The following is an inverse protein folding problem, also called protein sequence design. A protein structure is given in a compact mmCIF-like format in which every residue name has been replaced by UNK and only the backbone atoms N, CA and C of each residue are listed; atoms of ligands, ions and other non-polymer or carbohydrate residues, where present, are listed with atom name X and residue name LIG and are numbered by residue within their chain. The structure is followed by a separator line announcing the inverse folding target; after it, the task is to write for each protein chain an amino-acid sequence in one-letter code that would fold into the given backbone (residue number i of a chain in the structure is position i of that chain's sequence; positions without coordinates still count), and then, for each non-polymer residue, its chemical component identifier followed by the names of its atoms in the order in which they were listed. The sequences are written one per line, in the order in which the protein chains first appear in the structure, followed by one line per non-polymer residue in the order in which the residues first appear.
data_IF_661745364307
#
_entry.id   IF_661745364307
#
_cell.length_a   1.000
_cell.length_b   1.000
_cell.length_c   1.000
_cell.angle_alpha   90.00
_cell.angle_beta   90.00
_cell.angle_gamma   90.00
#
_symmetry.space_group_name_H-M   'P 1'
#
loop_
_entity.id
_entity.type
_entity.pdbx_description
1 polymer ?
#
# COMPACT_ATOMS: atom_id res chain seq x y z
N UNK A 1 -8.63 -13.87 4.94
CA UNK A 1 -8.76 -15.02 5.56
C UNK A 1 -8.87 -16.27 4.28
N UNK A 2 -9.73 -16.30 2.97
CA UNK A 2 -9.81 -17.22 1.81
C UNK A 2 -8.24 -17.20 0.84
N UNK A 3 -7.79 -15.93 0.49
CA UNK A 3 -6.88 -15.90 0.06
C UNK A 3 -5.28 -16.52 0.62
N UNK A 4 -5.44 -16.33 1.86
CA UNK A 4 -4.33 -16.76 2.53
C UNK A 4 -4.42 -18.03 2.53
N UNK A 5 -5.39 -18.99 3.21
CA UNK A 5 -5.88 -20.62 2.84
C UNK A 5 -5.33 -21.26 1.74
N UNK A 6 -6.06 -20.54 0.39
CA UNK A 6 -5.42 -20.75 -0.46
C UNK A 6 -4.22 -21.23 -0.86
N UNK A 7 -3.18 -20.05 -0.78
CA UNK A 7 -1.75 -19.80 -0.49
C UNK A 7 -1.03 -21.27 -0.05
N UNK A 8 -1.83 -21.34 1.14
CA UNK A 8 -1.01 -22.29 2.05
C UNK A 8 -0.95 -23.77 1.94
N UNK A 9 -2.43 -24.02 1.19
CA UNK A 9 -2.63 -25.51 0.92
C UNK A 9 -2.58 -25.67 -0.72
N UNK A 10 -2.41 -24.60 -1.74
CA UNK A 10 -2.07 -24.79 -3.32
C UNK A 10 -0.66 -24.00 -3.41
N UNK A 11 0.01 -23.61 -2.63
CA UNK A 11 1.85 -22.81 -2.69
C UNK A 11 1.21 -21.79 -3.82
N UNK A 12 2.12 -20.75 -3.72
CA UNK A 12 2.87 -19.51 -4.45
C UNK A 12 3.57 -19.77 -5.08
N UNK A 13 3.00 -20.34 -6.87
CA UNK A 13 3.83 -19.70 -7.93
C UNK A 13 4.63 -18.67 -8.27
N UNK A 14 5.78 -18.47 -9.13
CA UNK A 14 6.37 -17.07 -8.72
C UNK A 14 5.53 -16.46 -9.97
N UNK A 15 4.74 -16.81 -10.69
CA UNK A 15 3.89 -16.09 -11.69
C UNK A 15 2.69 -15.85 -10.77
N UNK A 16 2.13 -16.05 -10.13
CA UNK A 16 0.90 -16.41 -9.30
C UNK A 16 0.70 -15.27 -8.29
N UNK A 17 2.43 -14.95 -8.01
CA UNK A 17 2.52 -13.44 -7.28
C UNK A 17 2.25 -12.30 -7.87
N UNK A 18 0.74 -11.95 -7.96
CA UNK A 18 0.29 -11.07 -8.47
C UNK A 18 0.42 -9.49 -7.68
N UNK A 19 0.58 -8.09 -8.68
CA UNK A 19 0.37 -7.04 -7.59
C UNK A 19 -1.04 -7.10 -6.64
N UNK A 20 -1.95 -7.74 -6.47
CA UNK A 20 -3.06 -7.99 -5.72
C UNK A 20 -2.59 -8.20 -4.46
N UNK A 21 -1.36 -8.43 -4.05
CA UNK A 21 -0.82 -8.65 -2.15
C UNK A 21 -0.97 -6.70 -1.83
N UNK A 22 -0.70 -6.10 -2.92
CA UNK A 22 -0.58 -5.14 -1.95
C UNK A 22 -1.99 -4.19 -2.08
N UNK A 23 -3.24 -4.30 -2.52
CA UNK A 23 -4.77 -4.44 -2.53
C UNK A 23 -4.65 -4.11 -0.66
N UNK A 24 -4.47 -5.46 -0.40
CA UNK A 24 -4.40 -6.21 1.12
C UNK A 24 -3.85 -4.58 2.31
N UNK A 25 -2.41 -4.75 1.74
CA UNK A 25 -1.88 -3.03 1.98
C UNK A 25 -3.06 -1.83 2.34
N UNK A 26 -2.95 -1.58 0.95
CA UNK A 26 -4.24 -0.42 0.56
C UNK A 26 -5.04 -0.59 1.20
N UNK A 27 -5.76 -1.50 1.75
CA UNK A 27 -7.35 -1.77 2.44
C UNK A 27 -6.69 -1.07 3.78
N UNK A 28 -6.18 -1.60 4.35
CA UNK A 28 -5.34 -0.84 5.80
C UNK A 28 -5.07 0.42 6.11
N UNK A 29 -4.23 0.66 5.07
CA UNK A 29 -3.61 2.01 4.62
C UNK A 29 -5.03 3.24 4.92
N UNK A 30 -6.06 2.79 3.86
CA UNK A 30 -7.63 3.40 4.33
C UNK A 30 -7.78 3.44 5.33
N UNK A 31 -8.04 2.17 5.77
CA UNK A 31 -8.59 2.34 7.57
C UNK A 31 -7.70 2.88 8.39
N UNK A 32 -6.20 3.28 8.02
CA UNK A 32 -5.95 4.41 9.17
C UNK A 32 -6.20 5.65 8.22
N UNK A 33 -6.35 6.14 7.65
CA UNK A 33 -6.67 7.46 7.21
C UNK A 33 -8.05 7.64 7.61
N UNK A 34 -8.95 6.83 7.67
CA UNK A 34 -10.47 6.80 8.05
C UNK A 34 -10.19 7.29 9.31
N UNK A 35 -9.66 6.46 10.29
CA UNK A 35 -9.28 6.29 11.59
C UNK A 35 -9.17 7.41 12.30
N UNK A 36 -7.97 8.05 11.34
CA UNK A 36 -7.04 9.28 11.49
C UNK A 36 -8.17 10.57 11.50
N UNK A 37 -8.91 10.52 10.55
CA UNK A 37 -9.95 11.40 10.42
C UNK A 37 -10.89 11.11 11.89
N UNK A 38 -11.45 10.41 11.59
CA UNK A 38 -12.30 10.27 13.18
C UNK A 38 -11.70 10.98 14.39
N UNK A 39 -10.51 10.27 14.74
CA UNK A 39 -9.77 11.01 15.91
C UNK A 39 -9.36 12.15 15.95
N UNK A 40 -9.53 13.27 14.40
CA UNK A 40 -8.97 14.73 14.48
C UNK A 40 -10.76 15.40 14.56
N UNK A 41 -11.90 14.43 14.64
CA UNK A 41 -13.03 15.37 14.76
C UNK A 41 -13.18 15.98 16.26
N UNK A 42 -13.50 16.94 16.19
CA UNK A 42 -13.64 17.76 17.83
C UNK A 42 -14.59 17.11 18.56
N UNK A 43 -14.49 17.22 19.43
CA UNK A 43 -14.32 16.68 21.28
C UNK A 43 -16.01 16.46 21.39
N UNK A 44 -16.82 15.28 21.27
CA UNK A 44 -18.06 14.74 21.44
C UNK A 44 -17.86 13.29 22.43
N UNK A 45 -19.25 13.05 22.93
CA UNK A 45 -18.88 12.01 24.40
C UNK A 45 -18.83 11.02 23.49
N UNK A 46 -19.33 10.56 22.07
CA UNK A 46 -19.12 9.41 21.50
C UNK A 46 -17.31 9.39 20.86
N UNK A 47 -16.63 10.61 20.15
CA UNK A 47 -15.62 10.70 19.80
C UNK A 47 -14.79 10.43 20.93
N UNK A 48 -14.50 11.22 22.35
CA UNK A 48 -13.73 11.15 23.38
C UNK A 48 -13.52 9.02 23.99
N UNK A 49 -15.29 8.75 23.56
CA UNK A 49 -15.44 7.49 24.53
C UNK A 49 -14.36 6.51 23.50
N UNK A 50 -14.61 6.84 22.20
CA UNK A 50 -13.48 6.09 21.08
C UNK A 50 -12.26 6.10 20.82
N UNK A 51 -11.58 7.86 20.91
CA UNK A 51 -10.71 7.74 20.26
C UNK A 51 -9.50 6.62 21.23
N UNK A 52 -9.63 6.58 22.36
CA UNK A 52 -8.31 5.70 22.69
C UNK A 52 -8.31 4.15 22.29
N UNK A 53 -10.11 3.47 21.75
CA UNK A 53 -9.36 2.37 20.39
C UNK A 53 -9.04 2.48 19.07
N UNK A 54 -9.46 3.58 18.67
CA UNK A 54 -9.44 4.40 17.27
C UNK A 54 -8.08 4.15 17.33
N UNK A 55 -7.33 5.16 17.93
CA UNK A 55 -5.98 5.07 18.03
C UNK A 55 -5.01 4.36 18.20
N UNK A 56 -5.25 3.35 18.70
CA UNK A 56 -4.34 2.00 19.30
C UNK A 56 -4.73 1.17 17.93
N UNK A 57 -5.87 1.17 17.28
CA UNK A 57 -6.24 0.78 16.22
C UNK A 57 -5.46 1.00 14.92
N UNK A 58 -5.48 1.95 14.54
CA UNK A 58 -4.82 2.83 13.53
C UNK A 58 -3.42 2.42 13.38
N UNK A 59 -2.81 2.09 14.50
CA UNK A 59 -1.59 2.38 14.62
C UNK A 59 -0.74 1.09 14.68
N UNK A 60 -1.54 -0.18 15.07
CA UNK A 60 -1.62 -1.71 14.59
C UNK A 60 -1.84 -1.36 13.18
N UNK A 61 -2.67 -0.77 12.99
CA UNK A 61 -2.72 -1.03 11.03
C UNK A 61 -2.01 -0.28 10.12
N UNK A 62 -1.23 0.84 10.87
CA UNK A 62 -0.15 1.54 10.43
C UNK A 62 1.61 0.46 10.47
N UNK A 63 1.64 0.16 11.45
CA UNK A 63 2.67 -0.43 12.20
C UNK A 63 2.67 -2.09 10.87
N UNK A 64 1.62 -2.68 10.58
CA UNK A 64 1.42 -3.88 9.85
C UNK A 64 1.74 -3.63 8.22
N UNK A 65 1.46 -2.28 7.86
CA UNK A 65 1.85 -1.74 6.94
C UNK A 65 3.04 -1.50 6.22
N UNK A 66 4.18 -1.40 7.16
CA UNK A 66 5.13 -0.86 7.56
C UNK A 66 5.73 -2.97 7.52
N UNK A 67 5.31 -3.62 8.14
CA UNK A 67 5.81 -5.11 7.63
C UNK A 67 5.88 -5.69 6.61
N UNK A 68 4.47 -4.98 5.72
CA UNK A 68 4.26 -5.59 4.25
C UNK A 68 4.73 -5.16 3.47
N UNK A 69 5.68 -4.03 3.55
CA UNK A 69 6.69 -3.43 2.67
C UNK A 69 7.65 -4.59 2.16
N UNK A 70 8.54 -4.58 3.38
CA UNK A 70 9.74 -5.73 2.66
C UNK A 70 8.93 -6.90 2.16
N UNK A 71 8.11 -7.39 2.98
CA UNK A 71 7.32 -8.56 1.89
C UNK A 71 6.92 -8.51 0.94
N UNK A 72 6.51 -7.58 0.98
CA UNK A 72 6.00 -6.86 -0.78
C UNK A 72 7.01 -6.49 -1.58
N UNK A 73 8.23 -6.27 -1.61
CA UNK A 73 9.19 -5.50 -2.18
C UNK A 73 10.13 -6.61 -2.38
N UNK A 74 10.28 -7.90 -1.26
CA UNK A 74 11.43 -8.99 -1.34
C UNK A 74 10.30 -9.98 -2.36
N UNK A 75 9.19 -10.27 -2.30
CA UNK A 75 8.24 -11.05 -3.13
C UNK A 75 8.41 -10.66 -4.68
N UNK A 76 8.45 -9.17 -4.78
CA UNK A 76 8.67 -8.57 -5.99
C UNK A 76 10.16 -8.60 -6.80
N UNK A 77 11.46 -8.61 -5.84
CA UNK A 77 12.63 -8.73 -6.10
C UNK A 77 12.77 -10.19 -6.75
N UNK A 78 12.14 -10.93 -5.63
CA UNK A 78 11.91 -12.92 -5.90
C UNK A 78 11.62 -12.77 -6.91
N UNK A 79 10.76 -12.84 -7.92
CA UNK A 79 10.11 -12.82 -8.89
C UNK A 79 10.45 -12.08 -9.67
N UNK A 80 11.13 -11.02 -10.28
CA UNK A 80 12.04 -10.94 -11.01
C UNK A 80 13.44 -10.92 -11.38
N UNK A 81 14.34 -10.68 -10.19
CA UNK A 81 15.52 -10.65 -10.43
C UNK A 81 16.07 -12.47 -9.76
N UNK A 82 15.47 -13.03 -8.85
CA UNK A 82 15.26 -14.22 -8.85
C UNK A 82 15.05 -15.07 -9.85
N UNK A 83 13.97 -15.74 -10.31
CA UNK A 83 13.66 -15.92 -11.30
C UNK A 83 13.11 -15.62 -12.77
N UNK A 84 13.68 -14.25 -13.06
CA UNK A 84 14.03 -13.64 -14.04
C UNK A 84 12.78 -13.67 -14.67
N UNK A 85 11.19 -13.17 -14.15
CA UNK A 85 10.23 -13.18 -14.97
C UNK A 85 10.54 -11.97 -15.71
N UNK A 86 10.10 -11.61 -17.03
CA UNK A 86 10.43 -10.23 -17.71
C UNK A 86 9.38 -9.39 -17.53
N UNK A 87 9.67 -8.33 -16.80
CA UNK A 87 9.08 -6.84 -16.68
C UNK A 87 8.09 -6.31 -17.82
N UNK A 88 7.29 -7.15 -17.72
CA UNK A 88 6.18 -6.51 -19.26
C UNK A 88 4.71 -5.64 -18.46
N UNK A 89 4.42 -4.56 -18.71
CA UNK A 89 3.99 -4.10 -18.40
C UNK A 89 2.31 -4.76 -18.66
N UNK A 90 1.98 -4.87 -17.10
CA UNK A 90 0.29 -5.53 -17.42
C UNK A 90 -0.58 -4.85 -16.58
N UNK A 91 -1.77 -4.49 -16.38
CA UNK A 91 -2.72 -3.25 -15.77
C UNK A 91 -2.77 -3.68 -14.35
N UNK A 92 -2.24 -4.64 -13.68
CA UNK A 92 -1.83 -5.07 -12.70
C UNK A 92 -1.65 -4.36 -11.76
N UNK A 93 -0.36 -3.92 -12.58
CA UNK A 93 0.65 -3.16 -12.10
C UNK A 93 0.12 -1.74 -11.16
N UNK A 94 -1.32 -1.10 -11.55
CA UNK A 94 -1.60 0.21 -11.10
C UNK A 94 -2.33 -0.33 -9.67
N UNK A 95 -2.33 -1.81 -9.61
CA UNK A 95 -2.89 -2.30 -7.78
C UNK A 95 -1.90 -1.97 -7.27
N UNK A 96 -0.61 -1.80 -7.55
CA UNK A 96 0.37 -1.25 -6.22
C UNK A 96 0.66 0.37 -6.59
N UNK A 97 0.15 1.53 -7.43
CA UNK A 97 0.59 2.90 -6.93
C UNK A 97 -0.57 3.30 -6.08
N UNK A 98 -1.60 2.85 -6.14
CA UNK A 98 -2.68 3.46 -5.22
C UNK A 98 -2.12 2.73 -3.65
N UNK A 99 -2.23 1.55 -3.40
CA UNK A 99 -1.77 1.04 -2.22
C UNK A 99 -0.53 2.16 -1.50
N UNK A 100 0.76 2.00 -2.35
CA UNK A 100 1.75 3.27 -1.92
C UNK A 100 1.27 4.27 -1.48
N UNK A 101 0.57 5.25 -2.47
CA UNK A 101 0.10 6.39 -1.88
C UNK A 101 -0.71 6.54 -1.63
N UNK A 102 -1.77 5.76 -0.88
CA UNK A 102 -2.84 5.42 0.25
C UNK A 102 -1.74 5.29 1.75
N UNK A 103 -0.60 4.44 1.94
CA UNK A 103 0.30 4.83 2.85
C UNK A 103 0.78 5.50 3.14
N UNK A 104 1.29 6.33 2.54
CA UNK A 104 2.18 7.75 2.29
C UNK A 104 0.55 8.83 2.83
N UNK A 105 -0.39 8.82 2.39
CA UNK A 105 -1.43 9.55 3.00
C UNK A 105 -2.11 9.56 4.57
N UNK A 106 -1.34 7.65 4.43
CA UNK A 106 -1.54 7.36 6.23
C UNK A 106 -0.84 7.68 7.52
N UNK A 107 0.13 7.34 6.53
CA UNK A 107 1.22 8.04 7.66
C UNK A 107 1.68 9.70 7.77
N UNK A 108 1.41 10.59 6.64
CA UNK A 108 1.12 12.05 7.05
C UNK A 108 0.06 12.27 7.77
N UNK A 109 -1.48 11.89 7.74
CA UNK A 109 -2.32 11.98 8.74
C UNK A 109 -2.51 11.33 9.77
N UNK A 110 -1.78 10.52 10.16
CA UNK A 110 -1.82 10.08 11.38
C UNK A 110 -0.24 10.39 12.48
N UNK A 111 0.46 10.91 11.48
CA UNK A 111 1.60 11.55 12.00
C UNK A 111 1.50 12.88 12.50
N UNK A 112 0.29 13.79 11.97
CA UNK A 112 -0.30 14.89 12.16
C UNK A 112 -1.58 14.65 13.17
N UNK A 113 -2.30 13.78 13.25
CA UNK A 113 -3.00 13.87 14.73
C UNK A 113 -2.43 13.35 15.97
N UNK A 114 -1.42 12.43 16.13
CA UNK A 114 -0.65 12.35 16.56
C UNK A 114 0.17 12.44 17.47
N UNK A 115 0.70 13.81 16.41
CA UNK A 115 1.88 14.68 16.83
C UNK A 115 3.38 13.87 17.04
N UNK A 116 3.30 12.66 15.68
CA UNK A 116 4.54 12.02 15.77
C UNK A 116 5.66 12.43 14.46
N UNK A 117 6.16 13.67 14.53
CA UNK A 117 7.23 14.02 13.20
C UNK A 117 8.16 12.89 12.58
N UNK A 118 7.96 11.36 12.82
CA UNK A 118 8.63 10.18 11.93
C UNK A 118 7.99 10.20 11.34
N UNK A 119 6.66 9.57 12.06
CA UNK A 119 5.81 9.40 11.38
C UNK A 119 5.01 9.79 9.44
N UNK A 120 5.00 11.11 10.01
CA UNK A 120 4.92 12.31 9.20
C UNK A 120 5.83 12.13 8.03
N UNK A 121 7.05 12.31 7.92
CA UNK A 121 8.01 12.18 7.59
C UNK A 121 8.25 10.77 6.68
N UNK A 122 8.04 10.16 7.32
CA UNK A 122 7.69 8.57 6.72
C UNK A 122 6.88 8.76 5.56
N UNK A 123 5.23 9.47 5.82
CA UNK A 123 4.57 9.48 4.42
C UNK A 123 5.28 10.51 3.57
N UNK A 124 5.53 11.61 4.10
CA UNK A 124 6.48 12.25 3.07
C UNK A 124 6.85 12.15 2.09
N UNK A 125 8.09 11.21 2.44
CA UNK A 125 9.00 10.49 1.60
C UNK A 125 8.56 9.65 0.92
N UNK A 126 7.47 8.40 1.61
CA UNK A 126 6.50 7.65 0.69
C UNK A 126 5.48 8.47 -0.66
N UNK A 127 5.69 9.71 -0.19
CA UNK A 127 4.65 10.45 -1.89
C UNK A 127 5.57 10.26 -2.66
N UNK A 128 6.67 10.54 -2.42
CA UNK A 128 7.72 11.11 -4.09
C UNK A 128 7.86 9.84 -4.41
N UNK A 129 8.48 8.71 -3.75
CA UNK A 129 8.52 7.42 -3.85
C UNK A 129 6.93 6.90 -4.90
N UNK A 130 5.77 6.90 -4.37
CA UNK A 130 4.71 6.62 -5.04
C UNK A 130 4.81 7.65 -6.31
N UNK A 131 5.07 8.50 -6.44
CA UNK A 131 5.08 9.39 -7.32
C UNK A 131 5.63 8.96 -8.66
N UNK A 132 7.14 8.57 -8.19
CA UNK A 132 8.03 8.22 -9.14
C UNK A 132 7.60 6.54 -9.51
N UNK A 133 7.15 5.69 -8.40
CA UNK A 133 6.22 4.12 -9.25
C UNK A 133 4.86 4.53 -9.87
N UNK A 134 4.55 5.64 -10.06
CA UNK A 134 2.95 6.03 -10.95
C UNK A 134 3.99 6.40 -12.43
N UNK A 135 4.83 7.54 -12.54
CA UNK A 135 5.37 7.75 -13.46
C UNK A 135 5.80 6.73 -13.99
N UNK A 136 6.53 5.91 -13.45
CA UNK A 136 7.25 4.49 -14.35
C UNK A 136 6.20 3.50 -14.91
N UNK A 137 5.12 3.31 -14.01
CA UNK A 137 3.99 2.65 -14.61
C UNK A 137 3.10 3.28 -15.71
N UNK A 138 3.04 4.56 -15.34
CA UNK A 138 2.38 4.89 -16.58
C UNK A 138 2.90 4.96 -17.90
N UNK A 139 4.35 5.29 -17.78
CA UNK A 139 5.28 5.64 -18.91
C UNK A 139 5.53 3.82 -20.04
N UNK A 140 4.85 2.99 -19.00
CA UNK A 140 5.15 1.43 -19.33
C UNK A 140 4.04 1.14 -19.93
N UNK A 141 2.53 2.05 -19.49
CA UNK A 141 1.23 2.21 -19.98
C UNK A 141 1.57 2.53 -21.49
N UNK A 142 1.72 3.97 -21.65
CA UNK A 142 1.73 4.82 -22.56
C UNK A 142 2.90 3.79 -23.88
N UNK A 143 4.23 2.93 -23.49
CA UNK A 143 4.52 2.32 -24.41
C UNK A 143 4.12 1.16 -24.66
N UNK A 144 3.17 0.68 -23.77
CA UNK A 144 1.96 -0.72 -24.15
C UNK A 144 1.01 -0.01 -25.31
N UNK A 145 0.43 1.14 -25.27
CA UNK A 145 -0.73 1.31 -26.04
C UNK A 145 0.13 1.83 -27.15
N UNK A 146 1.00 2.53 -27.43
CA UNK A 146 1.83 2.84 -28.33
C UNK A 146 1.77 1.62 -29.61
N UNK A 147 2.49 0.58 -28.51
CA UNK A 147 2.64 -0.96 -29.47
C UNK A 147 1.53 -1.33 -30.15
N UNK A 148 0.79 -1.35 -28.97
CA UNK A 148 -0.84 -2.04 -29.95
C UNK A 148 -0.95 -1.25 -30.36
N UNK A 149 -1.30 0.10 -30.58
CA UNK A 149 -1.73 1.00 -32.03
C UNK A 149 -0.90 1.09 -32.79
N UNK A 150 0.35 0.86 -33.12
CA UNK A 150 1.18 0.69 -34.14
C UNK A 150 1.24 -0.60 -34.91
N UNK A 151 0.18 -1.71 -34.83
CA UNK A 151 0.39 -3.07 -34.93
C UNK A 151 -1.14 -2.96 -35.86
#
# INVERSE_FOLDING_TARGET
MLVLLRVVHFGLTPQQFEPHYWVAMGAMAIAVVAGSNIVAIDSTPMVDATRGLIGGTIAVFWTFCLWLIPMLIGGGVWRHVVHRVPLTYMPTLWSMVFPIGMFAVASIQLGRVDALPIVENIGTVTIYIALMVWTLVFIAMLRGMVRVLWR
#
